data_IF_265753511840
#
_entry.id   IF_265753511840
#
_cell.length_a   1.000
_cell.length_b   1.000
_cell.length_c   1.000
_cell.angle_alpha   90.00
_cell.angle_beta   90.00
_cell.angle_gamma   90.00
#
_symmetry.space_group_name_H-M   'P 1'
#
loop_
_entity.id
_entity.type
_entity.pdbx_description
1 polymer ?
#
# COMPACT_ATOMS: atom_id res chain seq x y z
N UNK A 1 -25.53 -30.57 -11.24
CA UNK A 1 -24.98 -30.40 -10.21
C UNK A 1 -24.56 -29.04 -10.87
N UNK A 2 -25.42 -27.63 -10.05
CA UNK A 2 -25.22 -26.05 -10.63
C UNK A 2 -23.73 -25.83 -9.97
N UNK A 3 -23.16 -25.30 -11.24
CA UNK A 3 -22.00 -25.17 -10.88
C UNK A 3 -21.92 -23.55 -10.33
N UNK A 4 -21.94 -23.52 -8.71
CA UNK A 4 -22.14 -21.96 -8.02
C UNK A 4 -20.95 -21.40 -8.37
N UNK A 5 -20.96 -20.17 -9.77
CA UNK A 5 -19.87 -19.42 -10.19
C UNK A 5 -20.23 -18.39 -8.47
N UNK A 6 -19.14 -18.53 -7.79
CA UNK A 6 -18.73 -17.81 -6.61
C UNK A 6 -18.22 -16.28 -7.63
N UNK A 7 -18.95 -15.40 -7.90
CA UNK A 7 -18.36 -14.20 -8.45
C UNK A 7 -17.37 -13.51 -7.49
N UNK A 8 -16.85 -12.46 -8.07
CA UNK A 8 -16.29 -11.44 -7.70
C UNK A 8 -16.76 -10.80 -6.08
N UNK A 9 -17.89 -10.58 -6.35
CA UNK A 9 -19.13 -9.82 -5.53
C UNK A 9 -18.88 -11.02 -3.96
N UNK A 10 -18.39 -12.39 -4.01
CA UNK A 10 -18.51 -13.32 -3.10
C UNK A 10 -17.40 -12.88 -2.29
N UNK A 11 -16.24 -12.14 -2.44
CA UNK A 11 -14.86 -11.85 -1.47
C UNK A 11 -15.11 -11.00 -0.45
N UNK A 12 -14.98 -11.57 0.65
CA UNK A 12 -15.34 -10.57 1.82
C UNK A 12 -14.56 -8.68 1.57
N UNK A 13 -13.62 -8.63 0.41
CA UNK A 13 -13.51 -7.69 0.25
C UNK A 13 -13.14 -7.28 -1.50
N UNK A 14 -14.09 -6.28 -2.19
CA UNK A 14 -13.40 -6.60 -3.67
C UNK A 14 -12.91 -5.26 -3.61
N UNK A 15 -11.35 -4.97 -4.05
CA UNK A 15 -10.87 -3.92 -4.44
C UNK A 15 -11.24 -2.75 -5.60
N UNK A 16 -11.40 -1.55 -4.99
CA UNK A 16 -12.34 -1.03 -5.77
C UNK A 16 -11.71 -0.55 -7.10
N UNK A 17 -10.83 -0.62 -7.66
CA UNK A 17 -10.04 -0.23 -8.66
C UNK A 17 -10.16 -2.01 -9.88
N UNK A 18 -10.29 -2.78 -9.31
CA UNK A 18 -10.43 -4.23 -9.79
C UNK A 18 -10.81 -3.94 -11.76
N UNK A 19 -12.08 -3.61 -11.71
CA UNK A 19 -13.07 -3.88 -12.93
C UNK A 19 -11.98 -2.74 -13.54
N UNK A 20 -12.42 -1.58 -13.38
CA UNK A 20 -11.42 -0.61 -14.06
C UNK A 20 -10.07 -1.08 -14.34
N UNK A 21 -9.26 -1.55 -13.84
CA UNK A 21 -7.79 -1.68 -14.12
C UNK A 21 -7.66 -3.31 -15.08
N UNK A 22 -8.40 -4.07 -15.40
CA UNK A 22 -8.59 -4.92 -15.44
C UNK A 22 -9.67 -4.91 -16.99
N UNK A 23 -10.06 -3.97 -17.11
CA UNK A 23 -11.13 -3.56 -18.31
C UNK A 23 -9.71 -2.60 -19.40
N UNK A 24 -8.47 -1.73 -18.44
CA UNK A 24 -7.80 -1.05 -19.13
C UNK A 24 -6.86 -2.32 -19.58
N UNK A 25 -6.72 -3.17 -19.10
CA UNK A 25 -5.34 -3.98 -19.44
C UNK A 25 -5.57 -5.18 -20.32
N UNK A 26 -7.03 -5.42 -20.44
CA UNK A 26 -7.83 -6.60 -21.59
C UNK A 26 -6.79 -6.21 -22.91
N UNK A 27 -7.16 -7.50 -23.50
CA UNK A 27 -6.87 -9.05 -23.50
C UNK A 27 -6.03 -9.07 -22.33
N UNK A 28 -6.21 -9.95 -21.42
CA UNK A 28 -5.31 -10.36 -20.23
C UNK A 28 -5.04 -12.12 -20.42
N UNK A 29 -3.80 -12.03 -20.87
CA UNK A 29 -2.95 -13.15 -21.04
C UNK A 29 -1.19 -13.44 -20.40
N UNK A 30 -1.22 -14.56 -20.91
CA UNK A 30 0.36 -15.07 -20.29
C UNK A 30 0.49 -15.07 -19.09
N UNK A 31 1.69 -14.69 -18.53
CA UNK A 31 2.13 -14.65 -16.91
C UNK A 31 2.02 -13.74 -16.20
N UNK A 32 1.49 -13.14 -15.22
CA UNK A 32 1.00 -12.42 -14.33
C UNK A 32 2.13 -12.41 -12.80
N UNK A 33 2.08 -11.36 -12.15
CA UNK A 33 2.62 -11.14 -11.08
C UNK A 33 1.74 -10.64 -9.77
N UNK A 34 1.32 -10.80 -8.92
CA UNK A 34 0.50 -9.74 -7.74
C UNK A 34 1.16 -9.72 -6.46
N UNK A 35 2.09 -8.62 -6.61
CA UNK A 35 2.96 -8.21 -5.59
C UNK A 35 2.16 -7.82 -4.05
N UNK A 36 1.15 -7.75 -4.05
CA UNK A 36 0.48 -7.21 -2.83
C UNK A 36 -0.99 -8.28 -3.16
N UNK A 37 -1.30 -9.68 -2.48
CA UNK A 37 -2.17 -10.59 -2.49
C UNK A 37 -2.55 -10.28 -1.58
N UNK A 38 -2.90 -9.56 -0.35
CA UNK A 38 -3.98 -9.44 0.53
C UNK A 38 -4.79 -10.67 0.39
N UNK A 39 -6.59 -10.52 0.04
CA UNK A 39 -7.31 -11.36 -0.33
C UNK A 39 -7.76 -12.12 -1.79
N UNK A 40 -6.62 -11.80 -2.03
CA UNK A 40 -6.47 -12.24 -3.91
C UNK A 40 -7.18 -11.76 -4.71
N UNK A 41 -7.98 -10.59 -4.45
CA UNK A 41 -8.71 -10.20 -5.37
C UNK A 41 -8.20 -9.69 -6.80
N UNK A 42 -6.86 -9.26 -7.03
CA UNK A 42 -6.31 -8.54 -8.71
C UNK A 42 -6.25 -10.79 -9.19
N UNK A 43 -5.51 -11.04 -8.37
CA UNK A 43 -4.89 -12.31 -8.39
C UNK A 43 -6.00 -13.04 -8.99
N UNK A 44 -7.09 -13.12 -8.39
CA UNK A 44 -8.42 -14.06 -8.69
C UNK A 44 -8.68 -13.55 -10.28
N UNK A 45 -8.71 -11.95 -10.70
CA UNK A 45 -9.29 -11.56 -11.35
C UNK A 45 -8.61 -11.82 -12.24
N UNK A 46 -7.32 -11.39 -12.56
CA UNK A 46 -6.43 -12.16 -13.70
C UNK A 46 -6.60 -12.95 -14.00
N UNK A 47 -6.73 -13.93 -13.14
CA UNK A 47 -6.98 -15.51 -13.96
C UNK A 47 -8.37 -15.91 -14.64
N UNK A 48 -9.07 -14.83 -13.73
CA UNK A 48 -10.44 -15.09 -14.66
C UNK A 48 -10.83 -14.20 -16.29
N UNK A 49 -9.78 -13.31 -16.24
CA UNK A 49 -9.74 -12.42 -17.30
C UNK A 49 -8.98 -13.29 -18.23
N UNK A 50 -8.21 -14.29 -18.39
CA UNK A 50 -7.23 -14.82 -19.07
C UNK A 50 -6.14 -15.32 -18.87
N UNK A 51 -5.24 -14.93 -17.47
CA UNK A 51 -3.85 -14.94 -17.61
C UNK A 51 -3.54 -16.52 -17.58
N UNK A 52 -2.67 -17.03 -17.95
CA UNK A 52 -2.12 -18.17 -18.05
C UNK A 52 -1.70 -18.90 -16.80
N UNK A 53 -0.90 -17.82 -15.58
CA UNK A 53 -0.31 -18.23 -14.64
C UNK A 53 -0.16 -16.68 -14.15
N UNK A 54 -0.44 -16.69 -12.33
CA UNK A 54 0.02 -15.59 -11.61
C UNK A 54 0.79 -16.24 -10.20
N UNK A 55 1.61 -15.66 -10.47
CA UNK A 55 2.36 -15.37 -8.96
C UNK A 55 2.51 -14.24 -7.98
N UNK A 56 1.98 -14.80 -6.55
CA UNK A 56 1.78 -13.81 -5.92
C UNK A 56 1.94 -13.60 -4.44
N UNK A 57 2.33 -12.49 -4.31
CA UNK A 57 3.05 -12.24 -2.94
C UNK A 57 2.51 -11.45 -1.85
N UNK A 58 2.56 -11.81 -0.53
CA UNK A 58 2.34 -11.10 -0.06
C UNK A 58 3.48 -11.32 1.53
N UNK A 59 3.62 -10.11 2.17
CA UNK A 59 4.51 -10.12 3.41
C UNK A 59 3.75 -10.52 4.91
N UNK A 60 2.26 -10.30 4.76
CA UNK A 60 1.13 -10.92 5.97
C UNK A 60 0.98 -12.36 5.48
N UNK A 61 1.37 -13.66 6.11
CA UNK A 61 0.96 -15.10 6.38
C UNK A 61 0.37 -15.11 6.52
N UNK A 62 -1.03 -14.54 7.33
CA UNK A 62 -2.25 -14.29 7.58
C UNK A 62 -3.41 -14.32 6.27
N UNK A 63 -2.99 -13.52 5.38
CA UNK A 63 -3.47 -13.71 4.15
C UNK A 63 -4.24 -15.00 3.26
N UNK A 64 -2.88 -15.95 3.37
CA UNK A 64 -2.79 -16.88 2.51
C UNK A 64 -3.70 -18.13 3.24
N UNK A 65 -4.21 -17.90 4.57
CA UNK A 65 -5.57 -18.63 4.97
C UNK A 65 -6.52 -18.82 4.62
N UNK A 66 -7.28 -17.12 4.40
CA UNK A 66 -8.17 -16.85 3.79
C UNK A 66 -8.67 -16.93 2.44
N UNK A 67 -7.55 -17.40 1.39
CA UNK A 67 -7.61 -17.74 0.14
C UNK A 67 -7.55 -19.02 -0.17
N UNK A 68 -7.32 -20.26 0.78
CA UNK A 68 -7.54 -21.24 0.55
C UNK A 68 -8.66 -22.11 -0.18
N UNK A 69 -9.49 -21.93 0.23
CA UNK A 69 -10.53 -22.16 -0.77
C UNK A 69 -10.58 -21.87 -2.05
N UNK A 70 -10.94 -20.72 -2.29
CA UNK A 70 -11.10 -20.54 -3.44
C UNK A 70 -9.73 -20.63 -4.50
N UNK A 71 -8.88 -21.05 -4.16
CA UNK A 71 -7.89 -21.20 -4.56
C UNK A 71 -7.09 -22.28 -4.93
N UNK A 72 -7.91 -23.67 -4.22
CA UNK A 72 -8.25 -24.75 -5.20
C UNK A 72 -8.36 -24.92 -6.29
N UNK A 73 -9.34 -24.17 -6.97
CA UNK A 73 -9.48 -23.92 -8.38
C UNK A 73 -9.08 -23.75 -9.42
N UNK A 74 -7.33 -22.99 -8.28
CA UNK A 74 -6.42 -22.26 -9.66
C UNK A 74 -5.13 -22.78 -9.50
N UNK A 75 -5.03 -24.31 -8.75
CA UNK A 75 -4.17 -25.12 -8.21
C UNK A 75 -2.71 -25.07 -9.38
N UNK A 76 -3.01 -25.25 -10.31
CA UNK A 76 -2.08 -25.30 -11.40
C UNK A 76 -1.75 -24.19 -12.16
N UNK A 77 -2.57 -22.88 -11.42
CA UNK A 77 -2.00 -21.30 -12.10
C UNK A 77 -1.21 -20.56 -11.17
N UNK A 78 -1.71 -21.00 -9.82
CA UNK A 78 -1.21 -19.72 -8.83
C UNK A 78 -0.17 -20.05 -8.11
N UNK A 79 0.85 -19.62 -7.99
CA UNK A 79 2.16 -19.74 -7.20
C UNK A 79 2.16 -18.61 -5.76
N UNK A 80 1.90 -18.67 -4.89
CA UNK A 80 1.68 -18.24 -3.29
C UNK A 80 3.19 -17.83 -2.71
N UNK A 81 3.51 -17.00 -2.37
CA UNK A 81 5.10 -16.26 -1.70
C UNK A 81 4.49 -15.60 -0.67
N UNK A 82 4.74 -15.88 0.53
CA UNK A 82 5.00 -15.20 1.58
C UNK A 82 6.75 -14.41 2.09
N UNK A 83 6.61 -12.98 0.94
CA UNK A 83 7.46 -12.48 1.37
C UNK A 83 7.61 -10.75 1.10
N UNK A 84 8.49 -9.57 0.91
CA UNK A 84 7.97 -8.74 0.46
C UNK A 84 7.88 -8.41 -1.15
N UNK A 85 7.07 -7.61 -1.45
CA UNK A 85 6.83 -7.57 -2.85
C UNK A 85 8.26 -6.67 -3.78
N UNK A 86 9.06 -6.16 -3.08
CA UNK A 86 10.13 -5.68 -2.97
C UNK A 86 11.51 -6.54 -4.24
N UNK A 87 11.04 -8.07 -3.36
CA UNK A 87 11.61 -9.24 -3.62
C UNK A 87 11.22 -10.04 -5.49
N UNK A 88 9.90 -9.08 -5.52
CA UNK A 88 9.40 -9.77 -7.00
C UNK A 88 10.49 -10.03 -8.25
N UNK A 89 11.41 -9.66 -8.44
CA UNK A 89 12.39 -10.15 -9.21
C UNK A 89 12.94 -11.61 -9.01
N UNK A 90 12.64 -12.19 -7.80
CA UNK A 90 13.69 -13.53 -7.48
C UNK A 90 12.21 -14.48 -7.88
N UNK A 91 11.16 -14.26 -8.31
CA UNK A 91 10.14 -15.23 -8.86
C UNK A 91 9.65 -15.22 -10.34
N UNK A 92 10.86 -14.72 -11.31
CA UNK A 92 10.46 -14.49 -12.30
C UNK A 92 11.41 -13.31 -13.10
N UNK A 93 11.21 -13.43 -14.42
CA UNK A 93 11.47 -12.30 -15.72
C UNK A 93 10.67 -12.32 -16.50
N UNK A 94 10.44 -11.41 -17.32
CA UNK A 94 9.56 -11.80 -18.99
C UNK A 94 7.93 -11.92 -18.28
N UNK A 95 7.61 -11.24 -17.03
CA UNK A 95 5.94 -11.17 -16.93
C UNK A 95 5.23 -10.26 -18.16
N UNK A 96 3.90 -10.60 -18.45
CA UNK A 96 3.32 -9.99 -19.14
C UNK A 96 2.93 -9.06 -18.54
N UNK A 97 2.65 -8.53 -16.90
CA UNK A 97 2.48 -7.72 -16.35
C UNK A 97 2.11 -7.84 -14.51
N UNK A 98 2.38 -6.70 -13.98
CA UNK A 98 2.95 -6.76 -13.18
C UNK A 98 1.55 -5.62 -12.01
N UNK A 99 0.68 -6.18 -10.81
CA UNK A 99 0.35 -5.56 -10.67
C UNK A 99 0.47 -5.31 -9.03
N UNK A 100 0.59 -4.06 -8.60
CA UNK A 100 0.97 -3.57 -7.07
C UNK A 100 -0.62 -2.89 -6.48
N UNK A 101 -1.08 -3.36 -5.64
CA UNK A 101 -2.22 -2.76 -4.92
C UNK A 101 -1.46 -2.25 -3.50
N UNK A 102 -1.37 -0.78 -3.27
CA UNK A 102 -0.21 -0.12 -2.33
C UNK A 102 -1.44 0.02 -0.94
N UNK A 103 -1.03 -0.53 0.44
CA UNK A 103 -1.29 0.36 1.34
C UNK A 103 -2.17 -1.19 2.46
N UNK A 104 -2.84 -1.00 3.15
CA UNK A 104 -3.21 -1.65 4.09
C UNK A 104 -4.66 -2.37 3.81
N UNK A 105 -4.73 -3.84 3.46
CA UNK A 105 -6.00 -5.11 3.08
C UNK A 105 -7.06 -3.99 4.45
N UNK A 106 -8.24 -3.97 4.46
CA UNK A 106 -9.41 -3.78 4.93
C UNK A 106 -9.36 -4.91 6.05
N UNK A 107 -8.87 -5.88 6.02
CA UNK A 107 -8.52 -7.39 7.26
C UNK A 107 -7.67 -6.90 8.22
N UNK A 108 -6.89 -5.50 7.89
CA UNK A 108 -5.76 -5.14 8.88
C UNK A 108 -5.95 -4.50 9.81
N UNK A 109 -7.15 -3.69 8.97
CA UNK A 109 -7.40 -2.33 9.60
C UNK A 109 -8.79 -3.22 10.47
N UNK A 110 -9.69 -3.87 10.34
CA UNK A 110 -11.00 -4.18 10.95
C UNK A 110 -10.36 -5.10 12.25
N UNK A 111 -8.77 -6.16 12.54
CA UNK A 111 -8.96 -6.85 13.04
C UNK A 111 -7.58 -5.68 14.27
N UNK A 112 -8.46 -5.51 15.57
CA UNK A 112 -7.97 -4.59 16.44
C UNK A 112 -6.11 -4.91 17.40
N UNK A 113 -6.01 -6.47 17.24
CA UNK A 113 -5.06 -6.77 17.23
C UNK A 113 -4.07 -6.71 16.74
N UNK A 114 -4.17 -6.24 15.10
CA UNK A 114 -2.92 -5.81 14.79
C UNK A 114 -2.55 -4.26 14.98
N UNK A 115 -2.95 -3.73 15.51
CA UNK A 115 -2.40 -2.30 16.08
C UNK A 115 -2.73 -0.74 14.88
N UNK A 116 -3.53 -1.38 13.54
CA UNK A 116 -3.39 -0.37 13.02
C UNK A 116 -4.37 0.70 13.10
N UNK A 117 -5.75 -0.08 13.70
CA UNK A 117 -6.93 1.40 14.19
C UNK A 117 -6.35 1.80 15.08
N UNK A 118 -6.90 3.24 14.93
CA UNK A 118 -6.86 4.39 16.17
C UNK A 118 -8.17 4.79 16.78
N UNK A 119 -9.15 3.79 16.13
CA UNK A 119 -10.61 3.76 16.48
C UNK A 119 -10.85 3.16 17.65
N UNK A 120 -10.30 1.71 17.04
CA UNK A 120 -10.70 0.40 18.00
C UNK A 120 -9.39 0.05 18.72
N UNK A 121 -9.37 0.27 20.31
CA UNK A 121 -7.99 -0.07 20.65
C UNK A 121 -7.39 -1.84 20.49
N UNK A 122 -6.16 -1.40 20.45
CA UNK A 122 -5.52 -2.56 20.34
C UNK A 122 -3.59 -2.40 20.92
N UNK A 123 -2.90 -3.63 20.66
CA UNK A 123 -1.42 -3.35 21.13
C UNK A 123 -1.05 -2.28 19.44
N UNK A 124 0.04 -1.53 20.16
CA UNK A 124 0.40 -0.69 19.24
C UNK A 124 1.92 -1.54 18.72
N UNK A 125 1.22 -2.50 17.51
CA UNK A 125 2.08 -2.98 16.74
C UNK A 125 2.38 -2.74 15.64
N UNK A 126 1.26 -2.42 14.59
CA UNK A 126 1.41 -2.04 13.64
C UNK A 126 2.23 -2.84 12.49
N UNK A 127 3.00 -4.06 12.82
CA UNK A 127 3.82 -4.46 11.60
C UNK A 127 3.26 -5.65 10.85
N UNK A 128 3.20 -5.61 9.19
CA UNK A 128 2.68 -6.21 8.57
C UNK A 128 2.78 -8.32 8.55
N UNK A 129 4.49 -8.18 8.52
CA UNK A 129 5.02 -9.15 8.50
C UNK A 129 5.08 -10.13 10.07
N UNK A 130 4.47 -9.12 11.10
CA UNK A 130 4.77 -10.00 12.14
C UNK A 130 6.22 -9.60 13.16
N UNK A 131 7.33 -9.20 12.06
CA UNK A 131 8.76 -9.33 12.58
C UNK A 131 9.43 -7.69 12.47
N UNK A 132 10.12 -7.48 13.24
CA UNK A 132 10.92 -6.44 13.46
C UNK A 132 10.49 -5.52 14.55
N UNK A 133 11.24 -4.25 14.24
CA UNK A 133 9.97 -3.32 15.08
C UNK A 133 8.85 -2.66 15.17
N UNK A 134 7.78 -2.64 16.23
CA UNK A 134 7.03 -2.41 16.42
C UNK A 134 7.07 -0.93 16.59
N UNK A 135 5.29 -0.08 16.40
CA UNK A 135 5.05 1.13 16.12
C UNK A 135 5.59 1.44 17.59
N UNK A 136 5.07 0.56 19.00
CA UNK A 136 5.52 1.15 20.45
C UNK A 136 6.66 0.81 20.50
N UNK A 137 8.00 0.40 19.73
CA UNK A 137 9.23 0.43 19.64
C UNK A 137 9.82 1.47 19.52
N UNK A 138 8.43 2.07 18.39
CA UNK A 138 9.30 3.40 17.51
C UNK A 138 9.10 4.72 18.64
N UNK A 139 8.16 4.77 19.39
CA UNK A 139 7.29 5.35 20.12
C UNK A 139 7.95 5.71 21.13
N UNK A 140 8.43 4.36 22.21
CA UNK A 140 8.83 4.41 23.38
C UNK A 140 10.69 4.71 23.25
N UNK A 141 11.28 4.05 22.29
CA UNK A 141 12.69 4.41 22.28
C UNK A 141 13.70 5.35 21.10
N UNK A 142 13.03 5.46 20.15
CA UNK A 142 13.74 6.44 19.28
C UNK A 142 13.74 8.30 19.78
N UNK A 143 14.36 8.91 19.43
CA UNK A 143 14.94 10.31 20.06
C UNK A 143 13.72 10.92 19.40
N UNK A 144 13.13 12.55 20.11
CA UNK A 144 12.32 13.12 20.17
C UNK A 144 12.49 13.94 18.51
N UNK A 145 13.76 14.00 17.41
CA UNK A 145 13.80 14.28 16.66
C UNK A 145 13.29 13.42 15.69
N UNK A 146 14.20 12.28 15.69
CA UNK A 146 13.44 10.91 14.43
C UNK A 146 12.02 10.96 14.73
N UNK A 147 11.42 10.59 15.91
CA UNK A 147 9.69 10.63 16.10
C UNK A 147 9.52 11.94 15.30
N UNK A 148 9.54 13.10 15.46
CA UNK A 148 8.96 14.22 14.67
C UNK A 148 10.05 14.24 13.05
N UNK A 149 10.29 13.88 12.64
CA UNK A 149 10.84 13.61 11.39
C UNK A 149 10.26 12.26 10.63
N UNK A 150 9.75 11.12 11.40
CA UNK A 150 8.84 9.97 10.54
C UNK A 150 7.62 10.22 10.48
N UNK A 151 6.94 11.51 11.68
CA UNK A 151 5.70 12.24 11.54
C UNK A 151 5.56 13.64 10.38
N UNK A 152 6.65 14.03 10.26
CA UNK A 152 6.88 14.99 9.23
C UNK A 152 6.54 14.53 7.56
N UNK A 153 7.51 13.55 7.91
CA UNK A 153 7.76 13.26 6.27
C UNK A 153 7.29 12.26 5.81
N UNK A 154 6.60 11.01 6.54
CA UNK A 154 5.87 10.04 6.47
C UNK A 154 4.56 10.19 6.70
N UNK A 155 4.13 11.59 7.77
CA UNK A 155 2.56 11.60 7.32
C UNK A 155 2.29 13.21 7.11
N UNK A 156 3.13 13.53 6.23
CA UNK A 156 2.91 15.44 6.04
C UNK A 156 2.25 15.66 7.46
N UNK A 157 2.68 15.75 8.40
CA UNK A 157 2.14 16.14 9.75
C UNK A 157 3.05 17.43 10.38
N UNK A 158 2.21 18.55 9.94
CA UNK A 158 2.83 19.93 10.41
C UNK A 158 2.80 20.08 12.01
N UNK A 159 2.32 19.26 12.98
CA UNK A 159 2.41 19.54 14.29
C UNK A 159 3.52 18.39 14.76
N UNK A 160 4.46 18.01 14.04
CA UNK A 160 5.25 17.10 14.13
C UNK A 160 6.27 17.01 15.42
N UNK A 161 6.69 18.23 15.35
CA UNK A 161 7.63 18.34 16.76
C UNK A 161 6.93 18.13 18.38
N UNK A 162 5.37 19.45 18.03
CA UNK A 162 4.45 19.22 19.21
C UNK A 162 4.14 18.05 19.77
N UNK A 163 3.88 17.16 18.56
CA UNK A 163 3.18 15.64 18.96
C UNK A 163 4.73 14.76 19.46
N UNK A 164 6.18 15.18 18.96
CA UNK A 164 6.91 14.61 19.35
C UNK A 164 7.45 14.65 20.74
N UNK A 165 7.51 15.52 20.90
CA UNK A 165 7.83 15.95 22.12
C UNK A 165 6.86 15.74 23.47
N UNK A 166 5.18 15.88 22.84
CA UNK A 166 4.31 15.33 24.08
C UNK A 166 4.79 13.61 24.37
N UNK A 167 4.93 12.74 23.23
CA UNK A 167 4.79 11.52 22.89
C UNK A 167 6.37 11.44 24.30
N UNK A 168 7.58 11.85 24.12
CA UNK A 168 8.66 11.36 24.71
C UNK A 168 8.27 11.98 26.14
N UNK A 169 8.08 13.03 26.68
CA UNK A 169 7.75 13.97 27.46
C UNK A 169 6.75 12.55 28.05
N UNK A 170 5.38 12.12 27.75
CA UNK A 170 4.57 11.05 28.26
C UNK A 170 4.97 9.53 28.42
N UNK A 171 6.07 9.08 27.81
CA UNK A 171 6.80 7.84 27.90
C UNK A 171 7.27 7.79 29.28
N UNK A 172 7.92 8.75 29.72
CA UNK A 172 8.54 8.21 30.64
C UNK A 172 8.02 8.83 31.83
N UNK A 173 6.60 8.67 32.01
CA UNK A 173 5.79 7.85 32.85
C UNK A 173 5.02 6.72 32.85
N UNK A 174 5.41 6.15 31.96
CA UNK A 174 4.56 4.75 31.20
C UNK A 174 4.40 4.96 29.88
N UNK A 175 5.27 3.52 29.40
CA UNK A 175 5.53 3.26 27.97
C UNK A 175 4.00 3.55 27.43
N UNK A 176 4.06 3.43 25.77
CA UNK A 176 2.85 3.26 24.76
C UNK A 176 2.59 2.00 24.40
N UNK A 177 1.57 1.37 24.70
CA UNK A 177 1.43 0.02 24.44
C UNK A 177 -0.01 -0.32 23.74
N UNK A 178 -1.06 1.21 23.65
CA UNK A 178 -2.42 0.66 23.28
C UNK A 178 -2.52 1.54 21.99
N UNK A 179 -3.12 1.54 20.94
CA UNK A 179 -3.53 2.47 19.96
C UNK A 179 -4.19 3.78 20.70
N UNK A 180 -5.17 3.45 21.68
CA UNK A 180 -6.11 4.54 21.58
C UNK A 180 -5.24 5.46 23.11
N UNK A 181 -4.45 4.76 23.91
CA UNK A 181 -3.51 6.08 24.27
C UNK A 181 -2.37 6.65 23.37
N UNK A 182 -2.18 6.23 22.28
CA UNK A 182 -1.82 7.15 21.18
C UNK A 182 -2.40 7.79 20.62
N UNK A 183 -3.48 7.95 20.25
CA UNK A 183 -4.28 8.19 19.43
C UNK A 183 -4.96 9.52 20.40
N UNK A 184 -5.20 9.60 21.75
CA UNK A 184 -5.49 10.22 22.75
C UNK A 184 -4.14 11.50 23.06
N UNK A 185 -3.57 11.20 22.88
CA UNK A 185 -2.06 12.13 22.97
C UNK A 185 -2.00 12.90 22.19
N UNK A 186 -2.07 12.11 21.11
CA UNK A 186 -1.91 13.21 19.64
C UNK A 186 -3.09 14.20 19.20
N UNK A 187 -4.16 13.84 19.70
CA UNK A 187 -5.41 14.39 19.31
C UNK A 187 -5.38 15.83 20.50
N UNK A 188 -5.36 15.49 21.79
CA UNK A 188 -5.21 16.76 23.11
C UNK A 188 -3.50 17.30 22.27
N UNK A 189 -2.66 16.79 21.51
CA UNK A 189 -1.61 17.76 20.79
C UNK A 189 -2.35 18.67 19.39
N UNK A 190 -3.36 18.50 18.81
CA UNK A 190 -3.92 19.24 17.86
C UNK A 190 -5.08 19.74 17.70
N UNK A 191 -5.67 21.32 17.05
CA UNK A 191 -6.82 21.58 17.28
C UNK A 191 -7.94 20.68 17.46
N UNK A 192 -9.04 21.55 17.52
CA UNK A 192 -10.18 20.52 17.91
C UNK A 192 -10.84 20.07 16.67
N UNK A 193 -11.55 19.33 15.99
CA UNK A 193 -11.38 18.62 14.77
C UNK A 193 -12.32 19.24 14.37
N UNK A 194 -12.95 20.15 13.29
CA UNK A 194 -14.01 20.45 12.66
C UNK A 194 -15.02 19.29 12.13
N UNK A 195 -16.58 19.28 11.78
CA UNK A 195 -17.36 18.20 11.23
C UNK A 195 -16.18 17.91 9.99
N UNK A 196 -17.06 16.65 9.92
CA UNK A 196 -16.30 16.63 8.28
C UNK A 196 -14.79 16.08 7.75
N UNK A 197 -13.99 16.53 9.35
CA UNK A 197 -12.71 16.27 8.78
C UNK A 197 -12.22 14.52 8.62
N UNK A 198 -11.20 14.29 8.86
CA UNK A 198 -10.18 12.88 9.16
C UNK A 198 -9.43 13.32 10.36
N UNK A 199 -9.99 11.88 10.74
CA UNK A 199 -9.56 11.59 12.39
C UNK A 199 -7.98 12.26 12.79
N UNK A 200 -7.67 13.17 13.38
CA UNK A 200 -6.24 14.07 13.37
C UNK A 200 -5.18 13.01 14.13
N UNK A 201 -5.25 11.92 14.75
CA UNK A 201 -4.24 10.89 13.96
C UNK A 201 -3.96 10.06 13.00
N UNK A 202 -4.91 10.28 12.02
CA UNK A 202 -4.73 9.65 10.69
C UNK A 202 -3.31 9.65 10.51
N UNK A 203 -3.04 11.07 10.31
CA UNK A 203 -1.45 10.72 9.72
C UNK A 203 -0.16 10.53 10.41
N UNK A 204 -0.40 10.67 11.49
CA UNK A 204 0.27 10.10 12.72
C UNK A 204 0.46 8.84 12.96
N UNK A 205 -0.39 8.33 12.13
CA UNK A 205 -0.81 6.55 12.47
C UNK A 205 -0.03 6.20 11.17
N UNK A 206 -0.57 6.93 10.16
CA UNK A 206 -0.03 6.79 8.71
C UNK A 206 2.03 6.62 8.61
N UNK A 207 2.34 7.85 9.19
CA UNK A 207 3.84 7.76 9.25
C UNK A 207 4.32 6.67 10.12
N UNK A 208 3.51 6.45 11.40
CA UNK A 208 4.33 5.52 12.58
C UNK A 208 4.01 3.90 11.19
N UNK A 209 2.66 3.95 10.43
CA UNK A 209 2.83 2.36 10.07
C UNK A 209 4.11 2.17 8.47
N UNK A 210 4.31 3.45 7.65
CA UNK A 210 4.98 3.30 6.73
C UNK A 210 6.38 3.48 7.46
N UNK A 211 6.46 4.02 8.51
CA UNK A 211 8.46 3.72 9.28
C UNK A 211 8.44 2.31 9.85
N UNK A 212 7.19 1.76 10.35
CA UNK A 212 7.28 0.33 11.03
C UNK A 212 7.05 -0.75 9.78
N UNK A 213 7.00 -0.67 9.13
CA UNK A 213 6.78 -1.38 7.41
C UNK A 213 8.18 -1.03 6.76
N UNK A 214 8.67 0.00 6.55
CA UNK A 214 9.68 0.37 5.85
C UNK A 214 9.06 0.50 4.72
N UNK A 215 7.71 1.18 3.87
CA UNK A 215 7.14 0.89 3.08
C UNK A 215 7.46 1.42 1.79
N UNK A 216 8.22 2.44 2.17
CA UNK A 216 8.74 3.54 0.70
C UNK A 216 10.10 3.29 0.36
N UNK A 217 10.63 2.36 1.09
CA UNK A 217 12.17 1.66 0.56
C UNK A 217 11.96 0.55 -0.14
N UNK A 218 10.93 -0.28 0.33
CA UNK A 218 10.03 -1.23 -0.29
C UNK A 218 9.52 -1.04 -1.69
N UNK A 219 8.33 0.19 -1.82
CA UNK A 219 8.34 0.30 -3.16
C UNK A 219 9.11 1.22 -4.06
N UNK A 220 10.14 1.68 -3.49
CA UNK A 220 11.84 1.52 -4.41
C UNK A 220 12.05 1.07 -5.11
N UNK A 221 12.46 -0.40 -4.06
CA UNK A 221 12.89 -1.29 -4.66
C UNK A 221 12.08 -2.16 -5.42
N UNK A 222 10.76 -2.06 -5.40
CA UNK A 222 9.57 -3.04 -6.06
C UNK A 222 9.60 -2.39 -7.54
N UNK A 223 9.79 -0.96 -7.94
CA UNK A 223 9.57 -0.01 -8.72
C UNK A 223 10.46 -0.55 -10.16
N UNK A 224 11.59 -0.54 -9.32
CA UNK A 224 12.95 -1.34 -9.97
C UNK A 224 13.42 -2.90 -10.17
N UNK A 225 12.56 -3.40 -9.59
CA UNK A 225 12.48 -4.57 -9.36
C UNK A 225 11.70 -4.98 -10.77
N UNK A 226 10.59 -4.15 -10.51
CA UNK A 226 9.45 -4.48 -11.88
C UNK A 226 9.95 -4.33 -13.21
N UNK A 227 10.62 -3.16 -13.69
CA UNK A 227 11.09 -2.13 -14.53
C UNK A 227 12.05 -3.64 -15.23
N UNK A 228 12.79 -4.18 -14.37
CA UNK A 228 13.44 -5.48 -14.55
C UNK A 228 12.81 -7.23 -14.84
N UNK A 229 11.69 -7.15 -14.32
CA UNK A 229 11.08 -8.42 -14.06
C UNK A 229 9.77 -8.48 -15.55
N UNK A 230 9.49 -7.05 -16.47
CA UNK A 230 8.46 -7.04 -16.89
C UNK A 230 9.34 -7.44 -18.77
N UNK A 231 8.24 -8.36 -19.09
CA UNK A 231 9.06 -8.24 -20.83
C UNK A 231 8.75 -6.76 -21.49
N UNK A 232 9.34 -6.52 -22.35
CA UNK A 232 9.13 -5.78 -23.68
C UNK A 232 7.92 -5.50 -24.46
N UNK A 233 6.65 -4.74 -23.97
CA UNK A 233 5.17 -4.47 -23.77
C UNK A 233 4.61 -5.24 -22.48
N UNK A 234 5.47 -5.62 -21.84
CA UNK A 234 4.52 -5.66 -20.77
C UNK A 234 3.80 -4.57 -19.74
N UNK A 235 3.00 -5.10 -19.23
CA UNK A 235 2.41 -4.44 -18.08
C UNK A 235 2.33 -3.83 -16.86
N UNK A 236 2.97 -2.30 -16.33
CA UNK A 236 2.98 -2.32 -14.80
C UNK A 236 1.96 -1.63 -13.89
N UNK A 237 0.85 -1.93 -13.22
CA UNK A 237 -0.20 -1.44 -12.89
C UNK A 237 -0.41 -0.98 -11.26
N UNK A 238 -0.19 0.24 -10.83
CA UNK A 238 -0.29 0.19 -9.58
C UNK A 238 -1.62 1.21 -8.95
N UNK A 239 -1.95 0.99 -7.77
CA UNK A 239 -2.95 1.71 -7.04
C UNK A 239 -2.05 2.05 -5.97
N UNK A 240 -2.00 3.83 -5.51
CA UNK A 240 -2.07 4.26 -4.47
C UNK A 240 -2.76 4.53 -4.19
N UNK A 241 -2.49 4.79 -2.32
CA UNK A 241 -3.92 5.27 -1.38
C UNK A 241 -3.59 6.02 -0.70
N UNK A 242 -2.51 7.02 -0.83
CA UNK A 242 -1.81 8.33 -0.25
C UNK A 242 -1.14 9.17 -1.51
N UNK A 243 -0.77 10.32 -1.05
CA UNK A 243 -0.05 11.65 -2.17
C UNK A 243 1.38 10.98 -2.14
N UNK A 244 1.75 10.53 -1.08
CA UNK A 244 3.56 10.26 -1.05
C UNK A 244 3.66 8.98 -1.82
N UNK A 245 2.65 8.15 -1.93
CA UNK A 245 3.04 6.83 -2.68
C UNK A 245 3.23 7.08 -4.10
N UNK A 246 1.50 8.04 -4.75
CA UNK A 246 1.12 8.64 -5.65
C UNK A 246 2.39 9.39 -6.05
N UNK A 247 3.25 10.52 -5.28
CA UNK A 247 4.27 11.36 -5.62
C UNK A 247 5.42 10.25 -6.05
N UNK A 248 5.78 8.73 -5.26
CA UNK A 248 6.94 8.37 -5.63
C UNK A 248 6.95 7.84 -6.99
N UNK A 249 5.29 7.09 -7.16
CA UNK A 249 5.07 6.03 -8.15
C UNK A 249 5.07 7.29 -9.83
N UNK A 250 4.70 8.54 -9.66
CA UNK A 250 4.65 9.56 -10.39
C UNK A 250 6.32 9.82 -11.18
N UNK A 251 6.95 9.89 -10.22
CA UNK A 251 8.30 10.58 -10.23
C UNK A 251 9.28 9.01 -11.10
N UNK A 252 8.83 8.60 -10.31
CA UNK A 252 9.61 7.43 -11.31
C UNK A 252 8.93 6.84 -12.46
N UNK A 253 7.87 6.69 -13.12
CA UNK A 253 7.18 6.52 -13.98
C UNK A 253 7.87 8.06 -14.95
N UNK A 254 7.29 9.11 -14.81
CA UNK A 254 7.95 10.42 -15.51
C UNK A 254 9.48 10.41 -15.85
N UNK A 255 10.42 9.60 -14.74
CA UNK A 255 11.89 9.65 -15.25
C UNK A 255 11.93 9.06 -16.36
N UNK A 256 11.09 7.71 -15.78
CA UNK A 256 11.63 6.60 -17.44
C UNK A 256 10.77 6.43 -18.83
N UNK A 257 9.38 7.40 -18.68
CA UNK A 257 8.93 7.34 -19.60
C UNK A 257 9.43 8.62 -20.60
N UNK A 258 10.34 9.18 -20.31
CA UNK A 258 11.18 10.41 -20.92
C UNK A 258 10.00 11.72 -20.87
N UNK A 259 8.70 11.88 -19.66
CA UNK A 259 8.01 13.02 -19.71
C UNK A 259 8.63 13.91 -18.65
N UNK A 260 9.55 13.66 -18.37
CA UNK A 260 10.36 14.64 -17.44
C UNK A 260 10.77 15.83 -17.79
N UNK A 261 9.99 16.58 -18.08
CA UNK A 261 9.68 17.84 -18.90
C UNK A 261 11.03 18.88 -18.11
N UNK A 262 11.52 19.30 -18.44
CA UNK A 262 12.58 19.95 -18.08
C UNK A 262 11.54 21.63 -17.73
N UNK A 263 11.85 21.26 -16.31
CA UNK A 263 10.71 22.22 -15.41
C UNK A 263 11.68 24.16 -15.94
N UNK A 264 12.82 24.33 -16.00
CA UNK A 264 13.25 25.56 -16.65
C UNK A 264 13.51 25.36 -18.55
N UNK A 265 12.89 26.20 -18.72
CA UNK A 265 12.93 26.63 -20.35
C UNK A 265 14.47 26.93 -21.14
N UNK A 266 14.99 27.38 -19.76
CA UNK A 266 16.63 27.62 -20.18
C UNK A 266 17.75 26.89 -19.94
N UNK A 267 16.83 25.40 -19.34
CA UNK A 267 18.56 24.43 -18.81
C UNK A 267 18.36 23.71 -20.24
N UNK A 268 19.82 23.27 -20.44
CA UNK A 268 20.36 22.49 -21.28
C UNK A 268 19.51 21.31 -21.47
N UNK A 269 19.27 21.04 -22.91
CA UNK A 269 18.49 19.63 -23.16
C UNK A 269 19.37 18.67 -22.53
N UNK A 270 18.88 18.15 -21.41
CA UNK A 270 19.38 16.61 -20.56
C UNK A 270 19.20 15.68 -21.63
N UNK A 271 20.19 14.81 -22.22
CA UNK A 271 20.20 13.57 -23.01
C UNK A 271 18.71 12.94 -22.62
N UNK A 272 17.77 12.67 -23.88
CA UNK A 272 16.50 11.53 -23.14
C UNK A 272 17.50 10.47 -22.82
N UNK A 273 17.29 10.04 -21.48
CA UNK A 273 17.24 8.30 -21.14
C UNK A 273 16.71 7.81 -22.09
N UNK A 274 16.99 6.57 -21.89
CA UNK A 274 16.18 5.46 -22.99
C UNK A 274 14.45 5.63 -22.46
N UNK A 275 13.50 5.83 -23.09
CA UNK A 275 12.47 5.28 -22.69
C UNK A 275 12.19 3.74 -22.47
N UNK A 276 11.97 3.62 -20.77
CA UNK A 276 11.68 2.36 -20.77
C UNK A 276 10.45 2.10 -20.72
N UNK A 277 9.48 3.13 -20.36
CA UNK A 277 7.92 3.17 -19.94
C UNK A 277 6.90 4.18 -20.82
N UNK A 278 5.99 4.07 -21.20
CA UNK A 278 4.51 4.68 -21.78
C UNK A 278 3.72 4.60 -20.45
N UNK A 279 3.34 6.10 -20.76
CA UNK A 279 1.92 5.90 -19.84
C UNK A 279 1.11 5.58 -20.73
N UNK A 280 0.01 4.57 -20.27
CA UNK A 280 -1.32 4.69 -20.83
C UNK A 280 -1.99 5.18 -20.44
N UNK A 281 -2.28 5.61 -18.98
CA UNK A 281 -3.50 6.16 -18.58
C UNK A 281 -2.37 7.15 -17.75
N UNK A 282 -2.38 8.47 -18.18
CA UNK A 282 -2.23 10.22 -17.05
C UNK A 282 -3.39 10.50 -15.85
N UNK A 283 -4.51 9.65 -16.12
CA UNK A 283 -5.45 9.71 -15.59
C UNK A 283 -5.64 8.43 -14.30
N UNK A 284 -4.48 8.68 -13.61
CA UNK A 284 -4.57 7.45 -12.08
C UNK A 284 -6.56 7.58 -11.81
N UNK A 285 -6.82 6.46 -11.64
CA UNK A 285 -7.93 6.27 -11.47
C UNK A 285 -7.90 6.96 -9.71
N UNK A 286 -7.98 7.85 -9.34
CA UNK A 286 -7.67 8.61 -8.57
C UNK A 286 -9.32 9.30 -7.91
N UNK A 287 -9.61 8.84 -7.13
CA UNK A 287 -11.34 9.27 -6.89
C UNK A 287 -11.49 8.05 -6.27
N UNK A 288 -11.48 7.18 -5.32
CA UNK A 288 -11.90 6.01 -4.68
C UNK A 288 -11.99 6.98 -3.42
N UNK A 289 -12.76 8.02 -2.70
CA UNK A 289 -12.55 8.10 -1.13
C UNK A 289 -12.67 7.18 -0.79
N UNK A 290 -11.40 8.16 0.22
CA UNK A 290 -11.14 6.65 1.27
C UNK A 290 -12.17 5.75 1.52
N UNK A 291 -12.27 4.06 1.95
CA UNK A 291 -13.68 3.34 2.36
C UNK A 291 -14.12 4.19 3.74
N UNK A 292 -13.47 5.45 4.31
CA UNK A 292 -13.88 6.06 5.48
C UNK A 292 -14.55 7.16 5.12
N UNK A 293 -14.56 7.33 3.70
CA UNK A 293 -15.28 8.59 3.11
C UNK A 293 -16.72 8.19 2.71
N UNK A 294 -17.14 7.22 2.34
CA UNK A 294 -18.39 6.00 1.99
C UNK A 294 -19.00 5.79 3.12
N UNK A 295 -18.84 6.03 4.53
CA UNK A 295 -20.21 6.20 5.46
C UNK A 295 -20.12 7.31 5.82
N UNK A 296 -20.07 8.35 4.79
CA UNK A 296 -20.60 9.20 5.23
C UNK A 296 -21.90 10.25 4.06
N UNK A 297 -21.67 9.04 3.41
CA UNK A 297 -22.58 9.55 2.68
C UNK A 297 -23.90 9.03 2.27
N UNK A 298 -24.41 8.03 3.20
CA UNK A 298 -25.48 7.39 3.55
C UNK A 298 -26.27 8.49 4.86
N UNK A 299 -27.31 9.71 4.47
CA UNK A 299 -28.34 10.19 4.63
C UNK A 299 -28.90 10.42 3.28
#
# INVERSE_FOLDING_TARGET
MSDMQLSISDLPHTPVLIEPIINLISPVSGSWLDGTFGAGGYTRALLEAGADNVISIDRDPHVFDLAKEWIRKYANRIQLHNDKFSNLGKYGSSFDGIVLDLGLSSMQIDEPSRGFSFIKDGPLDMRMSGSGPSAADLVNNLAQSEIANILYFFGEERSSRRIANAIVKRRTEKPFTSTLDLSNLIENCLPRKKPGTSHPATRSFQALRIATNDEFTELYKALFAAEKALRCGGILAIVTFHSLEDRIVKRFLQLRSGSAGNSNRYAPELKSEEKHFEILNSCLLYTSPSPRDLSTSRM
#
